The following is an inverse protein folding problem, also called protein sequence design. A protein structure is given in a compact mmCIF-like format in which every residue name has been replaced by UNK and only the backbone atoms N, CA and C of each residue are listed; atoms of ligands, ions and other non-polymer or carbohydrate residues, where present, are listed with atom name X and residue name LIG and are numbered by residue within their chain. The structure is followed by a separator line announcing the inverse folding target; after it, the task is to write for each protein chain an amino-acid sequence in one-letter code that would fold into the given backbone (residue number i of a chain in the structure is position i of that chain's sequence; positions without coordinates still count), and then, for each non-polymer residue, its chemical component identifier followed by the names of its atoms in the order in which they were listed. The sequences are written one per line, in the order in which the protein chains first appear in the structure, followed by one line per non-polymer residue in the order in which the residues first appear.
data_IF_921173614080
#
_entry.id   IF_921173614080
#
_cell.length_a   1.000
_cell.length_b   1.000
_cell.length_c   1.000
_cell.angle_alpha   90.00
_cell.angle_beta   90.00
_cell.angle_gamma   90.00
#
_symmetry.space_group_name_H-M   'P 1'
#
loop_
_entity.id
_entity.type
_entity.pdbx_description
1 polymer ?
#
# COMPACT_ATOMS: atom_id res chain seq x y z
N UNK A 1 -47.97 57.86 16.75
CA UNK A 1 -47.51 57.49 15.01
C UNK A 1 -46.40 56.74 15.21
N UNK A 2 -46.33 56.02 13.81
CA UNK A 2 -45.41 55.27 13.85
C UNK A 2 -44.97 53.60 14.99
N UNK A 3 -45.68 53.16 13.76
CA UNK A 3 -45.10 52.05 12.60
C UNK A 3 -44.07 50.92 13.36
N UNK A 4 -44.08 49.92 12.69
CA UNK A 4 -42.97 48.24 13.27
C UNK A 4 -42.18 48.63 12.52
N UNK A 5 -40.89 47.61 12.87
CA UNK A 5 -41.22 45.90 12.22
C UNK A 5 -40.80 44.58 12.42
N UNK A 6 -41.75 44.00 12.42
CA UNK A 6 -41.14 42.34 12.59
C UNK A 6 -40.34 41.83 11.88
N UNK A 7 -40.27 40.65 11.84
CA UNK A 7 -38.86 40.24 11.17
C UNK A 7 -37.75 39.87 12.12
N UNK A 8 -36.71 38.28 12.01
CA UNK A 8 -37.00 37.30 11.55
C UNK A 8 -35.92 35.92 12.39
N UNK A 9 -36.90 34.96 11.47
CA UNK A 9 -36.24 33.45 11.88
C UNK A 9 -34.74 33.27 12.85
N UNK A 10 -34.74 32.76 14.12
CA UNK A 10 -33.99 31.80 14.66
C UNK A 10 -34.30 30.48 13.70
N UNK A 11 -33.14 30.00 13.07
CA UNK A 11 -32.70 28.37 12.40
C UNK A 11 -31.67 28.81 13.11
N UNK A 12 -31.78 27.81 14.03
CA UNK A 12 -30.13 26.93 14.45
C UNK A 12 -30.10 25.92 13.46
N UNK A 13 -29.28 25.56 12.37
CA UNK A 13 -28.89 24.75 11.92
C UNK A 13 -28.12 23.90 12.31
N UNK A 14 -28.36 22.23 13.34
CA UNK A 14 -27.40 21.85 13.65
C UNK A 14 -26.39 21.66 12.36
N UNK A 15 -25.33 22.09 12.57
CA UNK A 15 -23.46 21.70 11.85
C UNK A 15 -23.60 20.46 12.95
N UNK A 16 -23.88 19.25 12.93
CA UNK A 16 -23.27 18.06 13.58
C UNK A 16 -22.13 17.88 12.36
N UNK A 17 -20.44 18.97 13.31
CA UNK A 17 -19.16 18.81 12.93
C UNK A 17 -18.68 17.26 13.43
N UNK A 18 -19.48 16.08 12.25
CA UNK A 18 -18.36 14.85 12.24
C UNK A 18 -16.91 15.57 11.94
N UNK A 19 -16.67 15.75 13.12
CA UNK A 19 -15.08 15.41 13.37
C UNK A 19 -14.82 14.14 13.44
N UNK A 20 -14.32 13.51 12.17
CA UNK A 20 -13.51 12.28 12.37
C UNK A 20 -12.68 12.62 12.82
N UNK A 21 -12.56 12.11 14.22
CA UNK A 21 -11.68 11.88 14.84
C UNK A 21 -10.62 10.53 14.77
N UNK A 22 -9.62 11.79 14.18
CA UNK A 22 -8.07 10.88 13.93
C UNK A 22 -8.08 10.42 15.05
N UNK A 23 -8.22 9.06 15.00
CA UNK A 23 -8.13 8.22 15.97
C UNK A 23 -6.13 8.23 15.98
N UNK A 24 -5.71 8.85 17.31
CA UNK A 24 -4.11 8.38 17.10
C UNK A 24 -4.15 6.81 17.68
N UNK A 25 -3.54 5.88 16.13
CA UNK A 25 -3.08 5.05 16.21
C UNK A 25 -1.73 4.78 16.28
N UNK A 26 -1.75 3.65 17.54
CA UNK A 26 -0.87 2.91 18.01
C UNK A 26 0.37 2.32 16.85
N UNK A 27 1.41 3.11 16.75
CA UNK A 27 2.31 2.77 15.27
C UNK A 27 3.23 1.71 15.53
N UNK A 28 2.33 0.55 16.25
CA UNK A 28 3.48 -1.10 15.61
C UNK A 28 2.59 -1.55 15.01
N UNK A 29 2.87 -1.50 13.59
CA UNK A 29 3.06 -2.25 12.45
C UNK A 29 2.07 -2.39 10.90
N UNK A 30 1.48 -0.75 11.27
CA UNK A 30 0.53 -0.20 9.91
C UNK A 30 0.89 1.12 10.16
N UNK A 31 1.38 1.16 9.19
CA UNK A 31 1.39 2.79 8.24
C UNK A 31 1.09 2.06 6.79
N UNK A 32 1.40 3.32 6.09
CA UNK A 32 1.25 3.37 4.92
C UNK A 32 -0.44 2.48 4.12
N UNK A 33 -0.45 3.16 3.24
CA UNK A 33 -0.36 3.78 1.34
C UNK A 33 -0.64 2.98 0.68
N UNK A 34 -0.63 2.09 0.88
CA UNK A 34 -0.63 1.12 0.04
C UNK A 34 -1.32 -0.34 0.22
N UNK A 35 -2.40 -0.86 -0.25
CA UNK A 35 -3.11 -2.38 -0.07
C UNK A 35 -1.87 -3.76 -0.67
N UNK A 36 -1.79 -4.00 0.81
CA UNK A 36 -0.82 -5.51 -0.45
C UNK A 36 -1.91 -6.46 -0.94
N UNK A 37 -1.87 -6.62 -2.09
CA UNK A 37 -2.97 -7.21 -2.81
C UNK A 37 -2.61 -8.89 -2.59
N UNK A 38 -3.76 -9.54 -1.71
CA UNK A 38 -3.75 -11.14 -1.46
C UNK A 38 -3.43 -11.57 -3.14
N UNK A 39 -2.36 -12.74 -3.09
CA UNK A 39 -2.20 -13.66 -4.32
C UNK A 39 -3.70 -14.28 -4.66
N UNK A 40 -4.01 -13.84 -5.47
CA UNK A 40 -5.46 -14.98 -6.06
C UNK A 40 -4.99 -15.74 -6.97
N UNK A 41 -5.27 -17.29 -7.03
CA UNK A 41 -4.88 -18.73 -7.34
C UNK A 41 -5.97 -18.21 -8.52
N UNK A 42 -4.77 -17.96 -10.10
CA UNK A 42 -5.71 -17.95 -11.20
C UNK A 42 -5.31 -16.18 -11.77
N UNK A 43 -4.86 -16.10 -13.09
CA UNK A 43 -5.25 -15.34 -13.54
C UNK A 43 -3.55 -14.82 -14.70
N UNK A 44 -3.06 -15.47 -14.34
CA UNK A 44 -1.31 -15.39 -14.76
C UNK A 44 -1.20 -16.45 -15.43
N UNK A 45 -0.20 -16.84 -16.94
CA UNK A 45 0.46 -18.12 -17.23
C UNK A 45 1.73 -18.51 -16.72
N UNK A 46 1.86 -18.25 -15.36
CA UNK A 46 2.87 -18.33 -13.99
C UNK A 46 2.09 -19.56 -13.39
N UNK A 47 2.88 -21.05 -13.52
CA UNK A 47 2.08 -22.02 -12.01
C UNK A 47 3.23 -21.47 -11.20
N UNK A 48 2.52 -20.50 -10.50
CA UNK A 48 2.47 -20.20 -8.83
C UNK A 48 2.64 -21.70 -8.01
N UNK A 49 4.07 -22.14 -7.89
CA UNK A 49 4.03 -23.32 -7.37
C UNK A 49 4.62 -22.74 -5.63
N UNK A 50 3.15 -23.46 -4.50
CA UNK A 50 3.85 -22.82 -3.16
C UNK A 50 4.99 -23.55 -2.41
N UNK A 51 5.79 -22.51 -2.41
CA UNK A 51 6.74 -23.13 -1.28
C UNK A 51 6.52 -23.37 0.33
N UNK A 52 6.69 -24.99 0.41
CA UNK A 52 6.36 -25.70 1.67
C UNK A 52 7.33 -25.78 2.73
N UNK A 53 7.15 -24.59 3.57
CA UNK A 53 8.29 -24.73 4.92
C UNK A 53 8.29 -26.30 5.77
N UNK A 54 9.69 -26.70 5.40
CA UNK A 54 10.03 -27.67 6.46
C UNK A 54 9.92 -27.98 7.69
N UNK A 55 9.75 -28.60 8.26
CA UNK A 55 9.36 -28.51 9.61
C UNK A 55 10.07 -27.81 10.97
N UNK A 56 11.33 -27.54 10.60
CA UNK A 56 12.12 -26.77 11.31
C UNK A 56 12.40 -25.50 10.62
N UNK A 57 11.66 -24.89 9.87
CA UNK A 57 11.50 -24.23 8.96
C UNK A 57 10.57 -22.84 9.45
N UNK A 58 10.62 -21.71 9.06
CA UNK A 58 9.94 -20.59 9.17
C UNK A 58 9.89 -19.57 8.67
N UNK A 59 9.12 -18.44 7.66
CA UNK A 59 9.49 -17.29 7.14
C UNK A 59 9.02 -16.24 7.58
N UNK A 60 10.37 -15.16 7.60
CA UNK A 60 9.93 -13.81 7.99
C UNK A 60 9.69 -12.91 6.65
N UNK A 61 8.20 -12.03 6.92
CA UNK A 61 8.10 -11.35 5.46
C UNK A 61 8.75 -9.74 5.98
N UNK A 62 9.38 -9.29 4.86
CA UNK A 62 9.95 -8.56 4.70
C UNK A 62 9.33 -7.17 5.55
N UNK A 63 9.80 -6.53 5.75
CA UNK A 63 9.03 -5.31 6.56
C UNK A 63 9.40 -4.10 5.86
N UNK A 64 8.54 -3.50 5.49
CA UNK A 64 8.56 -2.08 4.64
C UNK A 64 9.23 -0.73 5.85
N UNK A 65 10.14 -0.26 5.37
CA UNK A 65 11.06 0.56 6.93
C UNK A 65 11.20 2.24 6.19
N UNK A 66 11.34 2.49 4.64
CA UNK A 66 11.48 3.45 4.01
C UNK A 66 10.96 3.73 2.78
N UNK A 67 9.52 4.15 2.61
CA UNK A 67 8.73 4.17 1.52
C UNK A 67 8.02 5.61 1.21
N UNK A 68 8.67 6.30 0.58
CA UNK A 68 8.47 7.45 0.28
C UNK A 68 7.34 7.46 -0.62
N UNK A 69 5.94 8.18 -0.63
CA UNK A 69 4.93 8.29 -1.53
C UNK A 69 4.79 8.62 -2.67
N UNK A 70 4.46 8.53 -3.74
CA UNK A 70 4.36 8.59 -5.11
C UNK A 70 3.86 10.12 -5.28
N UNK A 71 4.99 11.20 -5.99
CA UNK A 71 4.58 12.65 -6.40
C UNK A 71 4.26 12.38 -7.58
N UNK A 72 3.20 12.77 -8.02
CA UNK A 72 2.55 13.11 -9.61
C UNK A 72 3.41 14.13 -10.09
N UNK A 73 3.59 15.45 -9.37
CA UNK A 73 3.78 16.69 -9.74
C UNK A 73 2.64 17.12 -10.93
N UNK A 74 3.73 18.21 -11.63
CA UNK A 74 2.71 19.08 -12.84
C UNK A 74 2.53 18.29 -13.89
N UNK A 75 3.22 17.04 -13.63
CA UNK A 75 3.22 16.09 -15.11
C UNK A 75 1.65 15.40 -15.32
N UNK A 76 0.58 15.55 -14.35
CA UNK A 76 -0.40 15.12 -14.40
C UNK A 76 -1.42 16.90 -14.82
N UNK A 77 -1.61 17.32 -15.86
CA UNK A 77 -2.09 18.71 -16.37
C UNK A 77 -3.76 18.32 -15.41
N UNK A 78 -4.50 17.31 -15.14
CA UNK A 78 -5.91 16.96 -14.61
C UNK A 78 -5.73 18.32 -13.63
N UNK A 79 -6.71 19.04 -13.33
CA UNK A 79 -7.53 19.97 -11.82
C UNK A 79 -8.12 18.93 -11.06
N UNK A 80 -8.57 18.50 -11.83
CA UNK A 80 -9.42 17.11 -10.82
C UNK A 80 -9.63 15.88 -11.06
N UNK A 81 -9.54 14.79 -10.17
CA UNK A 81 -8.88 13.29 -10.83
C UNK A 81 -10.12 12.23 -9.71
N UNK A 82 -11.16 11.91 -10.33
CA UNK A 82 -11.63 11.29 -9.59
C UNK A 82 -10.90 9.54 -8.97
N UNK A 83 -11.22 9.51 -7.70
CA UNK A 83 -10.26 8.08 -6.84
C UNK A 83 -9.71 7.05 -8.54
N UNK A 84 -8.72 7.21 -8.31
CA UNK A 84 -7.97 6.09 -9.35
C UNK A 84 -6.98 5.40 -9.15
N UNK A 85 -7.08 4.12 -9.46
CA UNK A 85 -6.30 2.86 -8.86
C UNK A 85 -5.38 2.30 -9.64
N UNK A 86 -3.93 2.71 -9.31
CA UNK A 86 -2.45 1.87 -9.97
C UNK A 86 -2.07 0.68 -9.21
N UNK A 87 -1.83 -0.41 -10.12
CA UNK A 87 -1.34 -1.08 -9.14
C UNK A 87 -0.26 -1.51 -9.76
N UNK A 88 1.12 -2.04 -8.75
CA UNK A 88 2.53 -2.39 -9.26
C UNK A 88 2.24 -3.56 -8.44
N UNK A 89 3.36 -4.93 -9.45
CA UNK A 89 4.35 -5.90 -8.75
C UNK A 89 5.56 -5.46 -8.53
N UNK A 90 6.21 -5.08 -7.14
CA UNK A 90 7.23 -4.84 -6.91
C UNK A 90 8.29 -6.24 -6.42
N UNK A 91 9.30 -6.48 -6.92
CA UNK A 91 10.29 -7.50 -6.76
C UNK A 91 11.44 -6.56 -5.77
N UNK A 92 11.62 -7.48 -4.71
CA UNK A 92 12.22 -6.91 -3.60
C UNK A 92 13.60 -7.97 -3.59
N UNK A 93 14.83 -7.60 -3.86
CA UNK A 93 15.59 -8.38 -4.18
C UNK A 93 16.43 -9.17 -2.11
N UNK A 94 17.33 -9.94 -2.15
CA UNK A 94 17.11 -10.51 -0.94
C UNK A 94 18.05 -9.77 0.06
N UNK A 95 18.60 -8.18 -0.44
CA UNK A 95 18.90 -7.37 0.71
C UNK A 95 17.77 -6.15 1.29
N UNK A 96 16.55 -6.80 0.39
CA UNK A 96 15.64 -5.58 0.76
C UNK A 96 15.39 -4.22 0.08
N UNK A 97 16.10 -4.29 -1.40
CA UNK A 97 16.24 -3.29 -2.36
C UNK A 97 15.09 -3.63 -3.72
N UNK A 98 14.22 -2.52 -4.36
CA UNK A 98 13.66 -2.80 -4.99
C UNK A 98 14.61 -3.62 -6.14
N UNK A 99 14.24 -4.39 -6.86
CA UNK A 99 15.26 -4.49 -7.99
C UNK A 99 14.57 -3.76 -8.94
N UNK A 100 12.79 -4.32 -9.40
CA UNK A 100 12.07 -3.72 -10.81
C UNK A 100 10.49 -3.97 -9.89
N UNK A 101 9.78 -2.39 -10.51
CA UNK A 101 8.33 -3.10 -10.89
C UNK A 101 7.63 -3.17 -11.84
N UNK A 102 6.69 -4.36 -12.03
CA UNK A 102 5.67 -3.91 -13.46
C UNK A 102 4.39 -3.45 -13.02
N UNK A 103 3.77 -3.30 -13.90
CA UNK A 103 2.09 -2.87 -13.99
C UNK A 103 1.34 -3.96 -14.11
N UNK A 104 0.41 -3.86 -12.94
CA UNK A 104 -0.59 -4.91 -12.74
C UNK A 104 -2.20 -4.57 -13.18
N UNK A 105 -2.69 -5.34 -14.47
CA UNK A 105 -3.82 -4.20 -15.09
C UNK A 105 -4.62 -5.59 -15.58
N UNK A 106 -4.43 -6.75 -15.09
CA UNK A 106 -4.89 -7.88 -15.36
C UNK A 106 -6.17 -8.60 -13.86
N UNK A 107 -5.84 -7.54 -12.84
CA UNK A 107 -6.84 -7.72 -11.39
C UNK A 107 -7.65 -6.70 -11.64
N UNK A 108 -8.97 -7.22 -11.07
CA UNK A 108 -10.12 -5.92 -10.08
C UNK A 108 -9.53 -5.24 -9.74
N UNK A 109 -9.79 -3.99 -9.85
CA UNK A 109 -10.01 -2.77 -9.73
C UNK A 109 -8.16 -1.94 -10.49
N UNK A 110 -7.57 -2.53 -10.89
CA UNK A 110 -6.35 -2.15 -11.39
C UNK A 110 -6.04 -1.72 -12.94
N UNK A 111 -7.07 -2.04 -13.67
CA UNK A 111 -7.65 -1.72 -15.13
C UNK A 111 -7.02 -0.25 -15.62
N UNK A 112 -6.91 0.56 -14.49
CA UNK A 112 -6.86 2.14 -15.16
C UNK A 112 -5.41 1.74 -15.07
N UNK A 113 -4.16 1.08 -14.40
CA UNK A 113 -2.87 1.09 -15.77
C UNK A 113 -2.33 1.23 -16.60
N UNK A 114 -3.53 0.29 -17.27
CA UNK A 114 -3.30 -0.13 -18.28
C UNK A 114 -3.73 1.40 -19.72
N UNK A 115 -4.41 2.32 -18.95
CA UNK A 115 -4.95 3.73 -19.90
C UNK A 115 -3.64 4.37 -19.99
N UNK A 116 -3.37 4.87 -21.54
CA UNK A 116 -2.62 6.00 -21.31
C UNK A 116 -2.87 7.54 -20.66
N UNK A 117 -3.85 7.72 -20.43
CA UNK A 117 -4.54 8.95 -19.76
C UNK A 117 -3.87 9.00 -18.61
N UNK A 118 -3.68 7.90 -17.58
CA UNK A 118 -3.09 7.56 -16.57
C UNK A 118 -1.33 7.24 -16.10
N UNK A 119 -0.92 7.46 -17.58
CA UNK A 119 0.90 7.41 -17.96
C UNK A 119 1.39 8.13 -16.60
N UNK A 120 1.47 9.48 -16.18
CA UNK A 120 2.06 9.88 -15.11
C UNK A 120 1.84 9.63 -13.79
N UNK A 121 0.35 8.80 -13.36
CA UNK A 121 0.21 8.27 -12.27
C UNK A 121 1.14 6.77 -12.23
N UNK A 122 1.39 6.09 -13.13
CA UNK A 122 1.97 5.01 -13.43
C UNK A 122 3.32 5.21 -13.07
N UNK A 123 4.02 6.01 -13.55
CA UNK A 123 5.36 7.01 -13.77
C UNK A 123 5.70 7.48 -11.95
N UNK A 124 4.80 8.16 -11.40
CA UNK A 124 5.02 8.48 -10.27
C UNK A 124 4.59 7.16 -9.33
N UNK A 125 3.97 6.21 -9.04
CA UNK A 125 4.23 4.94 -8.68
C UNK A 125 5.79 4.34 -8.22
N UNK A 126 6.05 4.02 -10.00
CA UNK A 126 6.93 3.59 -9.89
C UNK A 126 8.36 3.68 -9.52
N UNK A 127 8.00 5.21 -9.73
CA UNK A 127 9.81 6.28 -9.45
C UNK A 127 9.63 6.00 -7.65
N UNK A 128 8.92 5.93 -6.68
CA UNK A 128 8.51 5.98 -5.37
C UNK A 128 9.01 4.70 -5.10
N UNK A 129 8.09 3.42 -5.35
CA UNK A 129 8.47 2.37 -5.10
C UNK A 129 10.33 1.97 -5.83
N UNK A 130 10.72 2.44 -6.86
CA UNK A 130 11.95 2.42 -6.87
C UNK A 130 13.03 2.70 -5.50
N UNK A 131 12.35 3.92 -4.49
CA UNK A 131 13.32 4.45 -3.48
C UNK A 131 12.68 3.27 -2.26
N UNK A 132 11.88 2.73 -2.19
CA UNK A 132 10.97 1.91 -0.94
C UNK A 132 12.84 0.70 -0.35
N UNK A 133 12.79 1.14 -0.02
CA UNK A 133 13.41 -0.03 1.38
C UNK A 133 12.92 -1.10 2.61
N UNK A 134 12.91 -2.28 2.24
CA UNK A 134 12.76 -3.19 3.03
C UNK A 134 13.81 -3.98 3.82
N UNK A 135 13.47 -4.35 5.34
CA UNK A 135 14.25 -5.40 5.61
C UNK A 135 13.75 -7.04 4.97
N UNK A 136 14.83 -7.79 4.90
CA UNK A 136 15.00 -8.57 3.84
C UNK A 136 13.84 -9.86 4.57
N UNK A 137 13.11 -10.03 3.65
CA UNK A 137 12.43 -11.67 3.61
C UNK A 137 13.78 -12.90 3.66
N UNK A 138 12.97 -13.98 4.66
CA UNK A 138 14.34 -14.77 5.03
C UNK A 138 13.40 -16.05 5.17
N UNK A 139 14.30 -16.91 5.04
CA UNK A 139 13.72 -18.34 5.66
C UNK A 139 14.91 -18.94 6.43
N UNK A 140 14.34 -19.22 7.93
CA UNK A 140 14.68 -19.37 9.04
C UNK A 140 14.94 -20.71 9.50
N UNK A 141 16.25 -21.53 9.60
CA UNK A 141 16.39 -22.51 9.53
C UNK A 141 16.59 -22.83 11.63
N UNK A 142 15.85 -23.66 12.23
CA UNK A 142 16.10 -23.89 13.79
C UNK A 142 16.36 -24.91 13.58
N UNK A 143 17.52 -25.00 14.83
CA UNK A 143 17.53 -26.48 15.34
C UNK A 143 16.12 -27.74 15.36
N UNK A 144 16.26 -29.15 15.35
CA UNK A 144 15.53 -29.98 15.65
C UNK A 144 15.25 -29.64 17.62
N UNK A 145 13.71 -29.63 17.78
CA UNK A 145 13.14 -29.41 18.94
C UNK A 145 13.60 -28.16 19.72
N UNK A 146 14.17 -27.32 18.79
CA UNK A 146 13.97 -25.68 19.52
C UNK A 146 13.05 -24.87 18.45
N UNK A 147 12.62 -25.22 17.58
CA UNK A 147 11.29 -24.54 16.29
C UNK A 147 10.43 -23.66 17.70
N UNK A 148 10.53 -21.96 17.46
CA UNK A 148 9.59 -21.37 18.43
C UNK A 148 8.28 -21.32 17.76
N UNK A 149 6.77 -21.00 18.95
CA UNK A 149 5.89 -20.43 18.11
C UNK A 149 5.71 -19.85 17.51
N UNK A 150 6.39 -18.74 17.30
CA UNK A 150 6.64 -17.72 16.16
C UNK A 150 7.62 -17.80 15.40
N UNK A 151 7.79 -18.47 14.22
CA UNK A 151 8.70 -18.69 13.27
C UNK A 151 8.58 -17.84 12.45
N UNK A 152 8.23 -16.28 12.70
CA UNK A 152 8.11 -15.51 11.49
C UNK A 152 9.17 -14.43 11.90
N UNK A 153 9.71 -14.44 13.07
CA UNK A 153 10.45 -13.26 13.69
C UNK A 153 12.28 -14.22 13.40
N UNK A 154 12.05 -15.27 13.36
CA UNK A 154 13.50 -15.59 12.84
C UNK A 154 14.25 -15.43 14.41
N UNK A 155 13.75 -15.16 15.60
CA UNK A 155 14.80 -15.22 16.81
C UNK A 155 14.96 -16.82 17.22
N UNK A 156 16.22 -16.93 17.41
CA UNK A 156 16.70 -18.14 17.84
C UNK A 156 16.98 -19.18 16.51
N UNK A 157 16.87 -19.27 15.58
CA UNK A 157 17.18 -19.81 13.82
C UNK A 157 18.36 -20.24 14.35
N UNK A 158 19.14 -20.99 13.74
CA UNK A 158 20.52 -21.22 13.83
C UNK A 158 21.32 -20.63 12.23
N UNK A 159 20.35 -20.11 11.60
CA UNK A 159 20.71 -19.89 10.16
C UNK A 159 19.45 -19.09 9.46
N UNK A 160 19.34 -17.77 9.20
CA UNK A 160 18.49 -17.10 8.26
C UNK A 160 19.35 -16.87 7.00
N UNK A 161 18.33 -17.30 6.05
CA UNK A 161 19.01 -17.28 4.78
C UNK A 161 18.02 -16.28 3.81
N UNK A 162 18.60 -14.66 3.60
CA UNK A 162 17.93 -14.12 3.13
C UNK A 162 16.94 -14.46 1.62
N UNK A 163 16.28 -14.13 1.14
CA UNK A 163 15.50 -14.47 0.10
C UNK A 163 14.74 -13.71 -0.32
N UNK A 164 14.54 -13.05 -1.78
CA UNK A 164 14.01 -12.35 -2.94
C UNK A 164 12.68 -12.30 -2.82
N UNK A 165 11.81 -11.89 -3.08
CA UNK A 165 10.51 -12.05 -2.91
C UNK A 165 9.68 -10.66 -4.10
N UNK A 166 8.27 -11.16 -4.59
CA UNK A 166 7.54 -10.26 -5.28
C UNK A 166 6.39 -9.61 -4.55
N UNK A 167 6.10 -8.56 -4.09
CA UNK A 167 4.83 -7.97 -3.83
C UNK A 167 4.10 -7.37 -4.41
N UNK A 168 2.98 -7.40 -4.11
CA UNK A 168 1.56 -6.21 -5.07
C UNK A 168 1.29 -5.18 -4.05
N UNK A 169 1.04 -4.45 -4.88
CA UNK A 169 0.55 -3.25 -4.02
C UNK A 169 -0.59 -2.10 -4.89
N UNK A 170 -1.25 -1.45 -4.54
CA UNK A 170 -2.08 -0.84 -5.04
C UNK A 170 -2.30 0.64 -4.41
N UNK A 171 -1.95 1.65 -5.45
CA UNK A 171 -1.83 2.91 -5.10
C UNK A 171 -2.82 3.47 -5.65
N UNK A 172 -3.91 4.81 -4.79
CA UNK A 172 -5.07 5.33 -5.31
C UNK A 172 -4.77 7.20 -5.19
N UNK A 173 -4.72 7.54 -6.55
CA UNK A 173 -4.52 8.94 -6.36
C UNK A 173 -5.95 9.63 -6.82
N UNK A 174 -5.62 10.89 -6.44
CA UNK A 174 -7.01 12.09 -6.26
C UNK A 174 -6.34 13.07 -6.22
N UNK A 175 -7.33 13.98 -7.23
CA UNK A 175 -7.04 15.27 -7.23
C UNK A 175 -8.07 16.18 -6.82
N UNK A 176 -8.03 16.81 -5.64
CA UNK A 176 -9.38 17.41 -4.83
C UNK A 176 -8.89 19.16 -5.00
N UNK A 177 -9.33 19.74 -6.18
CA UNK A 177 -9.23 21.11 -5.89
C UNK A 177 -7.60 21.77 -6.56
N UNK A 178 -7.17 20.77 -7.60
CA UNK A 178 -5.18 20.90 -7.68
C UNK A 178 -4.60 20.69 -6.87
N UNK A 179 -5.09 20.10 -5.46
CA UNK A 179 -3.89 19.22 -4.32
C UNK A 179 -3.95 18.10 -4.75
N UNK A 180 -3.21 17.18 -4.98
CA UNK A 180 -2.66 15.57 -5.17
C UNK A 180 -2.51 14.83 -4.15
N UNK A 181 -3.84 13.86 -3.96
CA UNK A 181 -3.99 13.40 -2.70
C UNK A 181 -3.89 11.94 -3.25
N UNK A 182 -2.81 11.12 -2.35
CA UNK A 182 -2.64 9.75 -2.73
C UNK A 182 -3.33 8.94 -1.37
N UNK A 183 -5.02 8.58 -1.42
CA UNK A 183 -5.32 7.93 -0.24
C UNK A 183 -5.06 6.38 -0.29
N UNK A 184 -5.04 5.78 0.81
CA UNK A 184 -4.41 4.28 0.76
C UNK A 184 -6.22 3.68 1.70
N UNK A 185 -6.52 2.52 1.11
CA UNK A 185 -7.25 2.04 1.46
C UNK A 185 -7.22 0.78 1.69
N UNK A 186 -7.54 0.68 3.41
CA UNK A 186 -7.19 -0.18 4.25
C UNK A 186 -8.76 -1.06 4.29
N UNK A 187 -8.75 -2.47 4.11
CA UNK A 187 -10.17 -3.30 4.70
C UNK A 187 -9.24 -4.80 5.33
#
# INVERSE_FOLDING_TARGET
MKRAPLLMMAALLAGCATQDRLATVDTRSENVGHQRLQPQAGGGSGQLQAYSLGATEGYRMPQLYAAPDPEVGDRDPRAELAPTTICLQVVVDANGAVERSLPLTDRAGCAAGAMRENAPLLQAAQEAVAMWKYSSAAVCHFAAGKVPADRGDCRGAERVEPVAVTLQYAFTFEIVKGQHVVRMQGK
#
